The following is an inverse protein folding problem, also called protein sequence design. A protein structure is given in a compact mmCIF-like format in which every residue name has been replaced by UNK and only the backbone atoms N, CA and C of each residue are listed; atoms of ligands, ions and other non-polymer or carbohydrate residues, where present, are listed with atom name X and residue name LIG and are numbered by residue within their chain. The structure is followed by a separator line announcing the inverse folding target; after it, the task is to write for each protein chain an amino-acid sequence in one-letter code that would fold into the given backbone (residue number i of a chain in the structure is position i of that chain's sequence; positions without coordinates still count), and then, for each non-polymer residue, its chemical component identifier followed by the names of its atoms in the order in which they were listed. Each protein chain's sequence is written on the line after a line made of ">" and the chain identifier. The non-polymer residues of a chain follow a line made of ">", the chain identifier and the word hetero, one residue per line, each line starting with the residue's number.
data_IF_644019876720
#
_entry.id   IF_644019876720
#
_cell.length_a   1.000
_cell.length_b   1.000
_cell.length_c   1.000
_cell.angle_alpha   90.00
_cell.angle_beta   90.00
_cell.angle_gamma   90.00
#
_symmetry.space_group_name_H-M   'P 1'
#
loop_
_entity.id
_entity.type
_entity.pdbx_description
1 polymer ?
#
# COMPACT_ATOMS: atom_id res chain seq x y z
N UNK A 1 7.07 23.28 -21.13
CA UNK A 1 7.21 22.55 -19.65
C UNK A 1 7.84 24.00 -18.77
N UNK A 2 6.77 24.63 -18.16
CA UNK A 2 7.55 25.84 -17.36
C UNK A 2 7.60 25.34 -15.76
N UNK A 3 9.12 25.20 -15.49
CA UNK A 3 9.94 25.11 -14.06
C UNK A 3 9.08 25.67 -12.92
N UNK A 4 8.12 25.26 -12.84
CA UNK A 4 6.98 25.41 -11.21
C UNK A 4 8.43 25.81 -10.50
N UNK A 5 8.61 26.88 -10.21
CA UNK A 5 9.67 27.27 -9.39
C UNK A 5 9.44 26.36 -7.90
N UNK A 6 10.66 25.21 -8.05
CA UNK A 6 11.24 24.22 -7.01
C UNK A 6 11.23 25.01 -5.68
N UNK A 7 9.62 25.20 -5.05
CA UNK A 7 9.25 25.49 -3.70
C UNK A 7 8.81 24.31 -2.76
N UNK A 8 9.64 24.39 -1.73
CA UNK A 8 9.40 23.33 -0.58
C UNK A 8 10.52 23.48 0.43
N UNK A 9 10.30 22.60 1.56
CA UNK A 9 11.55 22.54 2.31
C UNK A 9 12.81 21.50 1.77
N UNK A 10 12.55 20.57 0.64
CA UNK A 10 13.46 20.57 -0.02
C UNK A 10 14.43 21.30 -0.81
N UNK A 11 13.99 22.10 -1.44
CA UNK A 11 14.57 23.14 -1.95
C UNK A 11 15.62 23.82 -1.27
N UNK A 12 14.47 24.62 -0.13
CA UNK A 12 15.41 24.99 0.99
C UNK A 12 16.68 24.51 1.72
N UNK A 13 16.70 23.32 1.73
CA UNK A 13 18.08 23.07 1.91
C UNK A 13 19.47 22.79 1.61
N UNK A 14 20.61 23.46 2.12
CA UNK A 14 22.01 23.44 1.45
C UNK A 14 22.21 22.35 0.16
N UNK A 15 22.84 22.39 -0.57
CA UNK A 15 23.21 21.16 -1.31
C UNK A 15 23.80 20.17 -0.99
N UNK A 16 24.64 20.49 -0.02
CA UNK A 16 25.11 19.01 1.09
C UNK A 16 24.15 18.28 1.52
N UNK A 17 22.68 19.00 2.30
CA UNK A 17 22.22 18.29 2.49
C UNK A 17 20.99 17.68 1.70
N UNK A 18 20.91 18.26 0.78
CA UNK A 18 19.96 17.45 -0.27
C UNK A 18 20.62 16.64 -0.85
N UNK A 19 21.94 16.44 -1.36
CA UNK A 19 22.90 14.87 -1.47
C UNK A 19 22.50 14.03 -0.33
N UNK A 20 22.73 14.56 1.05
CA UNK A 20 22.68 13.73 2.17
C UNK A 20 20.79 13.70 1.92
N UNK A 21 19.93 13.69 1.34
CA UNK A 21 18.47 13.34 1.55
C UNK A 21 18.39 12.83 0.29
N UNK A 22 18.97 12.94 -0.55
CA UNK A 22 18.82 11.74 -1.55
C UNK A 22 19.44 10.57 -1.34
N UNK A 23 20.66 10.41 -1.18
CA UNK A 23 21.62 8.93 -0.24
C UNK A 23 21.00 8.29 0.68
N UNK A 24 20.02 8.90 1.56
CA UNK A 24 18.90 8.63 2.79
C UNK A 24 17.96 7.89 2.27
N UNK A 25 17.42 8.53 0.97
CA UNK A 25 16.38 8.06 0.45
C UNK A 25 16.52 6.36 -0.87
N UNK A 26 17.68 6.54 -1.31
CA UNK A 26 18.46 5.13 -1.77
C UNK A 26 18.88 3.69 -0.75
N UNK A 27 18.84 4.10 0.06
CA UNK A 27 19.05 3.48 1.20
C UNK A 27 20.54 1.95 0.81
N UNK A 28 21.24 2.82 0.25
CA UNK A 28 22.22 1.50 -0.76
C UNK A 28 23.65 2.26 0.24
N UNK A 29 23.54 3.25 1.03
CA UNK A 29 24.24 3.59 1.78
C UNK A 29 24.41 3.82 3.06
N UNK A 30 25.12 3.36 4.21
CA UNK A 30 24.80 3.67 5.65
C UNK A 30 25.34 4.80 6.07
N UNK A 31 25.49 5.39 7.29
CA UNK A 31 25.14 6.64 7.23
C UNK A 31 26.54 7.37 7.35
N UNK A 32 28.02 6.35 8.04
CA UNK A 32 29.36 6.58 7.94
C UNK A 32 29.50 6.74 6.24
N UNK A 33 29.36 5.88 5.33
CA UNK A 33 29.46 5.99 4.14
C UNK A 33 29.02 7.57 2.84
N UNK A 34 27.54 7.50 3.67
CA UNK A 34 27.44 9.14 3.41
C UNK A 34 27.57 10.54 3.53
N UNK A 35 28.39 9.94 5.10
CA UNK A 35 29.12 10.84 5.69
C UNK A 35 30.34 11.51 5.09
N UNK A 36 31.33 9.73 4.97
CA UNK A 36 32.12 10.17 3.59
C UNK A 36 31.99 10.38 2.72
N UNK A 37 31.36 10.65 1.92
CA UNK A 37 31.10 11.10 0.63
C UNK A 37 30.34 12.52 0.66
N UNK A 38 29.97 12.78 1.64
CA UNK A 38 29.84 14.33 1.40
C UNK A 38 30.89 15.32 2.45
N UNK A 39 31.95 14.69 2.71
CA UNK A 39 32.96 14.91 3.76
C UNK A 39 32.76 15.55 5.10
N UNK A 40 31.86 15.01 5.90
CA UNK A 40 31.29 15.40 7.34
C UNK A 40 31.38 14.33 8.33
N UNK A 41 31.19 14.61 9.14
CA UNK A 41 31.31 13.55 10.77
C UNK A 41 29.70 12.86 10.52
N UNK A 42 29.76 11.65 11.09
CA UNK A 42 28.57 11.12 10.64
C UNK A 42 27.43 11.29 12.22
N UNK A 43 28.44 12.39 13.09
CA UNK A 43 27.28 13.28 14.28
C UNK A 43 26.29 14.13 13.63
N UNK A 44 27.03 14.37 12.76
CA UNK A 44 26.48 15.41 11.68
C UNK A 44 24.86 14.86 10.76
N UNK A 45 25.28 13.97 10.39
CA UNK A 45 24.24 13.01 9.50
C UNK A 45 23.01 12.37 11.05
N UNK A 46 23.31 11.95 11.53
CA UNK A 46 22.53 11.61 13.10
C UNK A 46 21.78 13.28 13.85
N UNK A 47 22.69 13.62 13.51
CA UNK A 47 22.16 15.38 13.97
C UNK A 47 20.79 15.76 13.22
N UNK A 48 21.22 15.83 11.76
CA UNK A 48 20.08 16.08 10.77
C UNK A 48 19.01 15.28 11.24
N UNK A 49 18.59 14.09 10.91
CA UNK A 49 17.98 13.32 11.27
C UNK A 49 17.17 13.58 12.20
N UNK A 50 17.65 13.95 13.79
CA UNK A 50 17.12 13.81 14.52
C UNK A 50 16.72 15.44 14.91
N UNK A 51 17.19 16.23 14.47
CA UNK A 51 16.78 17.50 15.59
C UNK A 51 16.83 18.31 14.53
N UNK A 52 16.82 18.31 13.11
CA UNK A 52 16.87 18.88 11.88
C UNK A 52 15.45 19.11 11.21
N UNK A 53 14.13 20.01 11.87
CA UNK A 53 12.62 19.51 11.08
C UNK A 53 12.89 19.87 9.82
N UNK A 54 13.14 20.83 9.28
CA UNK A 54 13.62 21.42 7.90
C UNK A 54 13.67 20.02 7.08
N UNK A 55 15.27 19.38 7.49
CA UNK A 55 15.37 18.27 6.80
C UNK A 55 14.62 17.26 7.07
N UNK A 56 14.10 17.12 8.03
CA UNK A 56 12.65 16.01 8.01
C UNK A 56 11.67 15.94 7.12
N UNK A 57 11.42 17.71 6.93
CA UNK A 57 10.44 17.69 6.31
C UNK A 57 10.55 17.41 4.80
N UNK A 58 12.04 18.23 4.50
CA UNK A 58 12.66 17.66 2.70
C UNK A 58 12.56 16.57 2.70
N UNK A 59 12.90 15.60 3.19
CA UNK A 59 13.25 14.16 3.13
C UNK A 59 11.82 13.69 2.91
N UNK A 60 10.54 13.77 3.35
CA UNK A 60 8.86 13.64 3.60
C UNK A 60 8.97 14.49 1.85
N UNK A 61 8.76 15.54 1.68
CA UNK A 61 9.00 16.22 0.27
C UNK A 61 9.43 15.64 -0.61
N UNK A 62 10.65 15.32 -0.39
CA UNK A 62 11.51 14.39 -1.49
C UNK A 62 10.69 13.00 -1.81
N UNK A 63 10.72 12.16 -0.72
CA UNK A 63 9.84 11.07 -0.73
C UNK A 63 8.76 11.24 -1.71
N UNK A 64 8.09 11.70 -1.30
CA UNK A 64 6.67 12.21 -2.42
C UNK A 64 7.12 12.63 -3.47
N UNK A 65 7.87 13.61 -4.02
CA UNK A 65 8.39 13.76 -5.40
C UNK A 65 9.10 12.41 -6.47
N UNK A 66 9.67 11.68 -5.73
CA UNK A 66 9.99 10.64 -6.47
C UNK A 66 8.94 9.65 -6.49
N UNK A 67 8.08 9.22 -5.44
CA UNK A 67 6.95 8.35 -5.57
C UNK A 67 6.00 8.98 -6.83
N UNK A 68 5.91 10.42 -7.36
CA UNK A 68 4.92 10.90 -8.33
C UNK A 68 5.44 11.05 -9.12
N UNK A 69 7.21 10.94 -9.50
CA UNK A 69 7.71 11.11 -10.77
C UNK A 69 8.01 10.13 -11.31
N UNK A 70 8.77 9.03 -10.58
CA UNK A 70 9.12 7.87 -10.80
C UNK A 70 8.03 6.83 -11.09
N UNK A 71 8.11 6.39 -9.44
CA UNK A 71 7.66 4.85 -9.30
C UNK A 71 6.15 4.77 -9.54
N UNK A 72 4.87 6.30 -9.89
CA UNK A 72 3.76 6.44 -10.39
C UNK A 72 4.24 6.14 -11.47
N UNK A 73 4.68 6.73 -13.21
CA UNK A 73 5.06 6.37 -14.12
C UNK A 73 5.38 5.30 -13.81
N UNK A 74 6.31 4.54 -13.66
CA UNK A 74 6.26 2.94 -13.88
C UNK A 74 5.80 2.15 -13.34
N UNK A 75 4.65 2.41 -12.67
CA UNK A 75 3.31 1.42 -11.97
C UNK A 75 2.94 1.70 -12.92
N UNK A 76 2.26 2.90 -13.69
CA UNK A 76 1.26 2.93 -14.66
C UNK A 76 1.76 2.09 -16.35
N UNK A 77 3.10 2.38 -16.74
CA UNK A 77 3.78 2.04 -17.88
C UNK A 77 3.48 0.32 -17.53
N UNK A 78 3.66 -0.09 -16.21
CA UNK A 78 3.45 -1.90 -15.94
C UNK A 78 2.20 -2.25 -16.13
N UNK A 79 0.89 -1.52 -15.53
CA UNK A 79 -0.53 -2.00 -15.03
C UNK A 79 -0.53 -1.72 -16.98
N UNK A 80 -0.15 -0.63 -17.83
CA UNK A 80 -0.64 -0.96 -19.09
C UNK A 80 -0.02 -2.18 -19.77
N UNK A 81 1.28 -2.55 -19.94
CA UNK A 81 2.07 -3.55 -19.74
C UNK A 81 1.22 -5.07 -19.91
N UNK A 82 0.76 -5.25 -18.36
CA UNK A 82 -0.32 -6.35 -18.15
C UNK A 82 -1.50 -6.16 -19.46
N UNK A 83 -2.38 -4.74 -19.44
CA UNK A 83 -3.25 -5.04 -20.16
C UNK A 83 -3.08 -5.61 -22.26
N UNK A 84 -2.10 -5.55 -22.41
CA UNK A 84 -1.58 -5.83 -23.67
C UNK A 84 -1.09 -7.53 -23.89
N UNK A 85 0.06 -7.36 -22.57
CA UNK A 85 0.48 -9.05 -22.51
C UNK A 85 0.47 -9.97 -21.67
N UNK A 86 -0.77 -9.49 -20.83
CA UNK A 86 -1.00 -10.51 -19.44
C UNK A 86 -1.74 -11.51 -20.47
N UNK A 87 -1.09 -13.46 -20.25
CA UNK A 87 -1.71 -14.05 -20.62
C UNK A 87 -3.27 -14.39 -19.81
N UNK A 88 -3.65 -14.09 -18.60
CA UNK A 88 -4.43 -14.48 -18.25
C UNK A 88 -5.53 -13.52 -18.35
N UNK A 89 -6.77 -13.60 -18.87
CA UNK A 89 -8.05 -12.49 -19.37
C UNK A 89 -8.45 -11.62 -18.06
N UNK A 90 -8.50 -12.20 -16.99
CA UNK A 90 -8.88 -11.82 -15.56
C UNK A 90 -7.75 -10.90 -15.32
N UNK A 91 -6.10 -10.79 -15.40
CA UNK A 91 -5.15 -10.30 -15.18
C UNK A 91 -5.85 -9.04 -15.74
N UNK A 92 -5.89 -9.13 -17.23
CA UNK A 92 -6.13 -7.89 -18.15
C UNK A 92 -7.25 -7.46 -17.92
N UNK A 93 -8.55 -8.07 -17.50
CA UNK A 93 -9.58 -6.75 -17.07
C UNK A 93 -9.30 -6.64 -15.92
N UNK A 94 -8.40 -7.07 -15.07
CA UNK A 94 -8.17 -6.34 -13.87
C UNK A 94 -7.40 -4.58 -14.07
N UNK A 95 -6.53 -5.23 -14.67
CA UNK A 95 -5.25 -4.05 -14.77
C UNK A 95 -6.48 -2.52 -16.13
N UNK A 96 -7.30 -3.55 -16.90
CA UNK A 96 -8.14 -2.62 -17.31
C UNK A 96 -8.49 -1.18 -16.49
N UNK A 97 -9.91 -2.35 -15.67
CA UNK A 97 -10.45 -1.76 -14.47
C UNK A 97 -9.69 -0.51 -13.99
N UNK A 98 -9.09 -1.25 -13.55
CA UNK A 98 -7.32 0.01 -12.86
C UNK A 98 -7.20 1.28 -13.48
N UNK A 99 -6.93 0.91 -14.53
CA UNK A 99 -6.69 2.07 -15.21
C UNK A 99 -7.99 3.39 -15.23
N UNK A 100 -9.13 2.65 -15.60
CA UNK A 100 -10.36 3.01 -15.79
C UNK A 100 -11.12 3.92 -14.49
N UNK A 101 -10.54 2.87 -13.18
CA UNK A 101 -10.71 3.53 -11.96
C UNK A 101 -10.17 5.46 -12.12
N UNK A 102 -8.85 5.00 -12.16
CA UNK A 102 -7.87 6.17 -11.63
C UNK A 102 -8.06 7.37 -13.47
N UNK A 103 -8.56 7.08 -14.40
CA UNK A 103 -9.08 8.15 -15.26
C UNK A 103 -10.43 8.71 -14.55
N UNK A 104 -10.85 8.28 -13.55
CA UNK A 104 -12.18 8.52 -13.02
C UNK A 104 -13.83 8.17 -13.72
N UNK A 105 -13.56 7.30 -15.36
CA UNK A 105 -14.32 6.60 -16.08
C UNK A 105 -14.58 5.16 -15.74
N UNK A 106 -14.26 4.41 -14.58
CA UNK A 106 -15.37 3.81 -13.81
C UNK A 106 -15.53 5.31 -12.79
N UNK A 107 -16.71 5.12 -12.28
CA UNK A 107 -16.96 5.55 -10.56
C UNK A 107 -17.27 4.43 -10.07
N UNK A 108 -16.68 3.95 -9.10
CA UNK A 108 -17.15 2.75 -8.00
C UNK A 108 -18.50 3.19 -7.76
N UNK A 109 -19.22 2.48 -8.12
CA UNK A 109 -20.96 2.43 -7.50
C UNK A 109 -20.65 2.71 -6.26
N UNK A 110 -19.59 3.41 -5.30
CA UNK A 110 -20.25 3.56 -4.18
C UNK A 110 -21.36 4.39 -3.67
N UNK A 111 -22.77 3.90 -3.84
CA UNK A 111 -23.67 4.54 -3.51
C UNK A 111 -23.50 4.62 -1.19
N UNK A 112 -23.92 5.01 -1.10
CA UNK A 112 -23.78 5.18 0.18
C UNK A 112 -24.48 4.00 1.07
N UNK A 113 -25.41 2.99 0.54
CA UNK A 113 -25.47 1.53 0.73
C UNK A 113 -24.96 0.59 0.50
N UNK A 114 -24.19 0.70 -0.75
CA UNK A 114 -22.86 -0.09 -1.14
C UNK A 114 -21.92 -0.69 0.00
N UNK A 115 -21.45 0.64 0.71
CA UNK A 115 -20.21 1.34 1.47
C UNK A 115 -21.20 0.54 2.83
N UNK A 116 -22.42 0.84 3.61
CA UNK A 116 -22.99 0.19 4.53
C UNK A 116 -22.82 -1.44 4.21
N UNK A 117 -23.04 -2.05 2.65
CA UNK A 117 -22.98 -3.24 3.10
C UNK A 117 -21.78 -3.87 2.53
N UNK A 118 -20.90 -3.48 2.84
CA UNK A 118 -19.39 -3.82 2.44
C UNK A 118 -18.54 -4.01 3.87
N UNK A 119 -19.20 -2.97 5.02
CA UNK A 119 -18.85 -2.53 6.52
C UNK A 119 -19.59 -3.79 7.44
N UNK A 120 -21.04 -4.08 7.04
CA UNK A 120 -21.70 -5.32 7.46
C UNK A 120 -21.28 -6.47 6.82
N UNK A 121 -20.78 -6.57 5.65
CA UNK A 121 -20.09 -8.40 5.48
C UNK A 121 -18.60 -8.22 6.45
N UNK A 122 -18.16 -7.53 6.19
CA UNK A 122 -16.93 -7.22 6.85
C UNK A 122 -16.63 -7.12 8.72
N UNK A 123 -17.95 -6.79 8.88
CA UNK A 123 -18.24 -7.31 10.38
C UNK A 123 -18.58 -8.57 10.66
N UNK A 124 -19.58 -9.20 10.11
CA UNK A 124 -20.11 -10.42 10.10
C UNK A 124 -18.93 -11.56 9.97
N UNK A 125 -17.78 -11.05 8.99
CA UNK A 125 -16.96 -11.78 8.66
C UNK A 125 -15.72 -12.24 9.77
N UNK A 126 -15.46 -10.67 10.59
CA UNK A 126 -14.90 -10.98 11.61
C UNK A 126 -15.21 -11.46 12.78
N UNK A 127 -16.64 -11.67 12.99
CA UNK A 127 -17.39 -12.39 14.13
C UNK A 127 -17.34 -13.85 13.67
N UNK A 128 -17.59 -14.30 12.55
CA UNK A 128 -16.99 -15.74 12.19
C UNK A 128 -15.97 -16.02 12.34
N UNK A 129 -15.25 -14.67 12.09
CA UNK A 129 -13.38 -15.47 12.39
C UNK A 129 -13.20 -15.46 14.15
N UNK A 130 -13.71 -14.20 14.46
CA UNK A 130 -13.79 -14.60 16.00
C UNK A 130 -14.58 -16.00 17.32
N UNK A 131 -15.92 -16.32 16.40
CA UNK A 131 -16.66 -17.31 16.42
C UNK A 131 -15.86 -18.83 16.36
N UNK A 132 -15.52 -18.59 15.57
CA UNK A 132 -13.80 -19.56 14.71
C UNK A 132 -12.80 -19.73 15.77
N UNK A 133 -12.32 -18.80 16.10
CA UNK A 133 -11.37 -18.88 16.97
C UNK A 133 -11.97 -18.98 18.56
N UNK A 134 -12.55 -19.20 18.66
CA UNK A 134 -12.93 -19.09 20.49
C UNK A 134 -13.73 -20.77 20.06
N UNK A 135 -14.33 -21.14 19.48
CA UNK A 135 -14.14 -22.50 19.15
C UNK A 135 -12.73 -23.28 19.30
N UNK A 136 -11.77 -23.24 18.39
CA UNK A 136 -10.57 -23.67 18.65
C UNK A 136 -9.37 -23.36 19.89
N UNK A 137 -9.89 -22.62 20.85
CA UNK A 137 -9.41 -22.16 21.79
C UNK A 137 -10.13 -22.81 22.58
N UNK A 138 -11.31 -23.54 22.79
CA UNK A 138 -12.16 -24.10 23.96
C UNK A 138 -12.88 -23.21 24.61
N UNK A 139 -12.79 -22.19 24.12
CA UNK A 139 -13.76 -21.28 24.59
C UNK A 139 -15.73 -21.55 24.75
N UNK A 140 -15.52 -21.94 23.46
CA UNK A 140 -17.07 -21.80 22.71
C UNK A 140 -17.17 -24.05 22.74
N UNK A 141 -17.27 -24.37 24.21
CA UNK A 141 -17.81 -25.70 24.45
C UNK A 141 -19.69 -25.55 23.79
N UNK A 142 -19.74 -26.10 22.31
CA UNK A 142 -21.12 -26.69 22.02
C UNK A 142 -21.29 -27.57 22.77
N UNK A 143 -21.98 -28.17 23.61
CA UNK A 143 -22.57 -29.46 24.11
C UNK A 143 -23.65 -29.52 23.29
N UNK A 144 -24.48 -28.42 22.41
CA UNK A 144 -25.19 -29.22 21.62
C UNK A 144 -24.93 -28.66 19.90
N UNK A 145 -24.31 -29.30 19.39
CA UNK A 145 -23.89 -29.57 18.30
C UNK A 145 -24.82 -30.06 17.58
N UNK A 146 -26.14 -29.42 17.23
CA UNK A 146 -26.92 -29.68 15.84
C UNK A 146 -26.17 -30.15 14.44
N UNK A 147 -26.08 -31.17 14.44
CA UNK A 147 -25.35 -31.82 13.05
C UNK A 147 -26.76 -32.22 12.62
N UNK A 148 -26.52 -31.62 11.56
CA UNK A 148 -27.62 -32.28 10.59
C UNK A 148 -27.42 -33.15 9.34
N UNK A 149 -27.87 -34.18 9.69
CA UNK A 149 -27.41 -35.35 9.17
C UNK A 149 -28.78 -35.67 7.78
N UNK A 150 -28.24 -35.20 6.41
CA UNK A 150 -28.97 -35.01 5.36
C UNK A 150 -29.09 -36.81 4.95
N UNK A 151 -30.44 -37.38 5.64
CA UNK A 151 -30.65 -38.48 5.17
C UNK A 151 -31.93 -38.23 3.89
N UNK A 152 -30.87 -38.12 2.83
CA UNK A 152 -31.31 -38.20 1.26
C UNK A 152 -30.29 -39.47 0.78
N UNK A 153 -30.97 -40.71 0.68
CA UNK A 153 -30.25 -41.59 -0.03
C UNK A 153 -30.80 -43.13 0.82
N UNK A 154 -31.99 -43.74 0.40
CA UNK A 154 -31.76 -44.80 -0.38
C UNK A 154 -33.39 -44.94 -0.21
N UNK A 155 -34.24 -45.15 -1.38
CA UNK A 155 -35.50 -45.56 -1.62
C UNK A 155 -34.92 -46.45 -3.10
N UNK A 156 -34.47 -47.55 -3.02
CA UNK A 156 -34.51 -48.79 -3.96
C UNK A 156 -36.03 -49.19 -4.15
N UNK A 157 -36.94 -48.82 -5.06
CA UNK A 157 -38.18 -49.72 -5.80
C UNK A 157 -37.24 -50.94 -5.84
N UNK A 158 -38.20 -51.89 -5.32
CA UNK A 158 -38.20 -53.25 -6.28
C UNK A 158 -38.21 -53.64 -7.48
#
# INVERSE_FOLDING_TARGET
>A
MKKSEEKGPFFELTKRQRKAVVMLYEGAYTNKEIAETLHCSESLIYKWKRENKLFQQARKQYETMIIEDKYVSEAMQSIYALVKSAKSEMVRLQAAISILKLAGRLTDSSTPELDKAKVRKANAEADIARWRADELTGKNKSDDSTVLVDDIGDAEDE
#
